data_IF_771686072438
#
_entry.id   IF_771686072438
#
_cell.length_a   1.000
_cell.length_b   1.000
_cell.length_c   1.000
_cell.angle_alpha   90.00
_cell.angle_beta   90.00
_cell.angle_gamma   90.00
#
_symmetry.space_group_name_H-M   'P 1'
#
loop_
_entity.id
_entity.type
_entity.pdbx_description
1 polymer ?
#
# COMPACT_ATOMS: atom_id res chain seq x y z
N UNK A 1 9.89 -9.47 -57.42
CA UNK A 1 10.93 -10.79 -56.88
C UNK A 1 12.06 -9.92 -56.15
N UNK A 2 12.44 -10.39 -55.11
CA UNK A 2 12.20 -11.61 -54.81
C UNK A 2 12.52 -11.70 -52.73
N UNK A 3 10.95 -12.16 -52.16
CA UNK A 3 10.59 -12.44 -51.09
C UNK A 3 11.35 -13.97 -50.63
N UNK A 4 13.00 -13.97 -50.06
CA UNK A 4 13.24 -15.14 -49.78
C UNK A 4 14.40 -15.08 -48.98
N UNK A 5 14.11 -14.78 -47.68
CA UNK A 5 15.13 -15.25 -46.25
C UNK A 5 14.44 -15.24 -45.02
N UNK A 6 12.87 -15.87 -44.75
CA UNK A 6 13.20 -15.63 -43.18
C UNK A 6 12.04 -17.44 -43.19
N UNK A 7 12.60 -18.35 -43.81
CA UNK A 7 12.65 -19.91 -43.52
C UNK A 7 13.45 -21.12 -42.84
N UNK A 8 14.29 -20.39 -41.86
CA UNK A 8 15.62 -21.06 -41.42
C UNK A 8 15.61 -20.25 -39.86
N UNK A 9 14.81 -20.86 -38.63
CA UNK A 9 15.49 -20.71 -37.58
C UNK A 9 14.27 -21.33 -36.74
N UNK A 10 12.78 -21.39 -37.40
CA UNK A 10 11.71 -22.25 -36.36
C UNK A 10 11.95 -23.96 -36.38
N UNK A 11 13.21 -24.26 -36.15
CA UNK A 11 12.58 -26.00 -36.04
C UNK A 11 13.81 -26.37 -35.18
N UNK A 12 13.57 -26.25 -33.86
CA UNK A 12 13.92 -26.87 -32.71
C UNK A 12 13.45 -26.65 -31.31
N UNK A 13 12.40 -26.50 -31.25
CA UNK A 13 11.36 -27.13 -30.36
C UNK A 13 9.69 -27.46 -30.76
N UNK A 14 9.41 -28.46 -31.13
CA UNK A 14 7.82 -29.16 -31.23
C UNK A 14 8.14 -30.84 -31.41
N UNK A 15 8.74 -31.27 -30.82
CA UNK A 15 8.44 -32.72 -30.55
C UNK A 15 7.03 -33.61 -31.38
N UNK A 16 7.50 -34.37 -32.16
CA UNK A 16 6.55 -35.68 -32.73
C UNK A 16 5.62 -35.72 -32.49
N UNK A 17 4.33 -35.21 -32.97
CA UNK A 17 3.28 -36.15 -32.41
C UNK A 17 2.52 -36.40 -33.97
N UNK A 18 2.50 -37.74 -34.00
CA UNK A 18 1.99 -38.86 -34.92
C UNK A 18 0.81 -39.00 -34.69
N UNK A 19 -0.32 -38.13 -35.75
CA UNK A 19 -1.45 -38.03 -35.78
C UNK A 19 -1.81 -38.69 -37.60
N UNK A 20 -2.69 -39.67 -37.30
CA UNK A 20 -2.84 -40.83 -38.60
C UNK A 20 -4.02 -39.78 -39.45
N UNK A 21 -3.72 -40.33 -40.72
CA UNK A 21 -4.23 -39.47 -42.27
C UNK A 21 -5.66 -39.57 -42.50
N UNK A 22 -6.29 -39.88 -41.42
CA UNK A 22 -8.08 -40.08 -42.06
C UNK A 22 -8.26 -38.65 -41.11
N UNK A 23 -9.02 -37.74 -41.99
CA UNK A 23 -10.09 -36.51 -42.05
C UNK A 23 -9.25 -35.06 -42.71
N UNK A 24 -8.94 -35.20 -43.65
CA UNK A 24 -9.04 -34.00 -44.81
C UNK A 24 -10.45 -33.97 -45.40
N UNK A 25 -10.88 -32.94 -45.65
CA UNK A 25 -11.56 -32.50 -46.22
C UNK A 25 -13.20 -32.22 -46.56
N UNK A 26 -13.54 -31.07 -45.47
CA UNK A 26 -14.72 -30.44 -46.79
C UNK A 26 -14.84 -28.56 -46.38
N UNK A 27 -14.34 -28.06 -47.40
CA UNK A 27 -14.21 -26.77 -47.48
C UNK A 27 -15.64 -25.87 -46.58
N UNK A 28 -15.23 -24.85 -46.27
CA UNK A 28 -15.56 -23.50 -46.37
C UNK A 28 -14.77 -22.19 -46.69
N UNK A 29 -14.58 -21.44 -47.63
CA UNK A 29 -13.84 -20.29 -47.55
C UNK A 29 -14.34 -19.19 -46.80
N UNK A 30 -13.84 -18.36 -46.16
CA UNK A 30 -14.15 -17.25 -44.76
C UNK A 30 -12.77 -16.61 -45.17
N UNK A 31 -12.62 -15.52 -46.23
CA UNK A 31 -11.77 -14.34 -46.91
C UNK A 31 -11.30 -13.60 -45.41
N UNK A 32 -10.24 -14.64 -44.42
CA UNK A 32 -9.71 -13.28 -43.06
C UNK A 32 -8.85 -11.95 -43.86
N UNK A 33 -9.28 -11.41 -43.80
CA UNK A 33 -8.82 -10.09 -43.70
C UNK A 33 -7.59 -10.10 -42.75
N UNK A 34 -6.47 -10.33 -42.99
CA UNK A 34 -5.14 -10.12 -42.29
C UNK A 34 -5.10 -8.37 -41.58
N UNK A 35 -6.40 -8.60 -40.86
CA UNK A 35 -6.39 -7.34 -40.00
C UNK A 35 -4.80 -7.40 -38.86
N UNK A 36 -4.17 -6.72 -39.56
CA UNK A 36 -2.88 -5.95 -38.72
C UNK A 36 -2.84 -5.99 -37.30
N UNK A 37 -2.36 -7.38 -36.26
CA UNK A 37 -2.17 -7.30 -34.96
C UNK A 37 -1.22 -6.25 -34.75
N UNK A 38 -1.61 -5.02 -34.93
CA UNK A 38 -1.01 -3.60 -34.29
C UNK A 38 -1.10 -4.33 -32.83
N UNK A 39 0.34 -4.09 -32.13
CA UNK A 39 0.12 -4.19 -31.14
C UNK A 39 -0.24 -2.68 -30.29
N UNK A 40 -1.66 -3.12 -30.02
CA UNK A 40 -2.29 -1.60 -29.96
C UNK A 40 -1.62 -1.08 -28.23
N UNK A 41 -0.39 -0.74 -28.11
CA UNK A 41 -0.22 -0.44 -26.80
C UNK A 41 -1.43 0.00 -25.84
N UNK A 42 -1.08 -0.37 -24.96
CA UNK A 42 -2.35 -0.24 -23.74
C UNK A 42 -2.03 1.45 -23.90
N UNK A 43 -2.52 2.14 -23.71
CA UNK A 43 -2.09 3.69 -23.29
C UNK A 43 -1.47 3.58 -21.92
N UNK A 44 -0.21 4.33 -22.20
CA UNK A 44 0.64 4.42 -21.10
C UNK A 44 0.02 4.94 -19.46
N UNK A 45 -1.39 5.66 -19.88
CA UNK A 45 -1.92 6.44 -18.70
C UNK A 45 -2.75 5.48 -17.67
N UNK A 46 -2.60 4.61 -17.62
CA UNK A 46 -3.37 4.17 -16.39
C UNK A 46 -2.25 3.30 -14.81
N UNK A 47 -1.17 3.83 -15.72
CA UNK A 47 -0.04 3.39 -14.52
C UNK A 47 0.45 4.64 -13.60
N UNK A 48 -0.25 5.89 -14.13
CA UNK A 48 -0.10 6.97 -13.28
C UNK A 48 -0.35 7.81 -12.07
N UNK A 49 -1.18 6.90 -11.70
CA UNK A 49 -2.27 7.47 -10.63
C UNK A 49 -2.40 6.58 -9.58
N UNK A 50 -1.69 5.66 -9.01
CA UNK A 50 -0.83 5.21 -8.29
C UNK A 50 0.09 6.13 -7.10
N UNK A 51 -0.18 6.68 -5.91
CA UNK A 51 0.52 7.07 -4.93
C UNK A 51 1.00 6.54 -4.07
N UNK A 52 2.60 5.54 -3.89
CA UNK A 52 2.95 5.20 -2.28
C UNK A 52 3.82 5.62 -1.67
N UNK A 53 2.99 6.27 -0.32
CA UNK A 53 3.37 7.10 0.74
C UNK A 53 4.68 5.78 1.71
N UNK A 54 5.67 6.00 2.01
CA UNK A 54 6.42 5.21 2.59
C UNK A 54 6.99 6.09 4.02
N UNK A 55 6.87 5.70 5.33
CA UNK A 55 7.39 6.27 6.26
C UNK A 55 9.41 5.96 6.24
N UNK A 56 10.06 6.77 6.82
CA UNK A 56 11.30 6.50 6.35
C UNK A 56 12.20 5.74 7.43
N UNK A 57 11.51 5.30 8.23
CA UNK A 57 12.21 4.94 9.25
C UNK A 57 11.60 2.87 8.66
N UNK A 58 10.80 3.18 7.83
CA UNK A 58 10.95 1.03 7.16
C UNK A 58 11.32 1.20 6.19
N UNK A 59 11.23 2.00 5.02
CA UNK A 59 11.80 2.58 3.80
C UNK A 59 12.90 1.72 3.04
N UNK A 60 13.61 1.10 3.96
CA UNK A 60 14.72 0.43 3.66
C UNK A 60 14.24 -1.44 3.49
N UNK A 61 13.24 -1.65 4.80
CA UNK A 61 12.95 -3.14 4.97
C UNK A 61 11.24 -3.52 4.01
N UNK A 62 11.03 -2.26 3.57
CA UNK A 62 9.54 -2.89 2.68
C UNK A 62 10.38 -3.22 1.49
N UNK A 63 9.32 -4.63 0.89
CA UNK A 63 10.01 -5.18 -0.49
C UNK A 63 10.01 -4.49 -1.56
N UNK A 64 10.76 -4.45 -2.42
CA UNK A 64 10.22 -3.57 -3.59
C UNK A 64 9.84 -3.96 -4.42
N UNK A 65 9.08 -4.91 -4.99
CA UNK A 65 7.69 -5.41 -5.07
C UNK A 65 6.72 -4.71 -4.82
N UNK A 66 6.38 -4.41 -3.77
CA UNK A 66 5.92 -2.89 -3.43
C UNK A 66 5.17 -1.95 -3.87
N UNK A 67 6.37 -1.37 -4.97
CA UNK A 67 6.70 -0.17 -5.51
C UNK A 67 6.48 -0.14 -6.72
N UNK A 68 6.15 -1.56 -7.50
CA UNK A 68 5.75 -1.71 -8.78
C UNK A 68 4.77 -0.56 -9.19
N UNK A 69 4.16 -0.35 -10.04
CA UNK A 69 3.37 0.49 -10.40
C UNK A 69 2.78 1.74 -9.80
N UNK A 70 3.70 2.17 -8.84
CA UNK A 70 3.57 3.70 -8.23
C UNK A 70 4.34 4.51 -8.11
N UNK A 71 3.68 5.72 -8.12
CA UNK A 71 4.88 6.77 -7.48
C UNK A 71 5.18 7.30 -6.29
N UNK A 72 6.33 6.63 -6.08
CA UNK A 72 6.93 6.23 -4.47
C UNK A 72 6.98 7.67 -3.96
N UNK A 73 6.88 8.11 -2.71
CA UNK A 73 7.31 9.52 -1.98
C UNK A 73 8.01 8.70 -0.36
N UNK A 74 8.66 8.92 -0.12
CA UNK A 74 9.55 8.53 0.90
C UNK A 74 8.90 9.99 1.81
N UNK A 75 8.50 9.71 3.08
CA UNK A 75 8.75 11.16 3.71
C UNK A 75 10.04 11.07 4.72
N UNK A 76 9.99 12.65 4.76
CA UNK A 76 11.32 12.75 5.23
C UNK A 76 10.77 13.40 6.70
N UNK A 77 11.94 12.60 7.82
CA UNK A 77 11.64 12.59 9.38
C UNK A 77 11.63 13.73 10.16
N UNK A 78 12.47 14.68 9.44
CA UNK A 78 12.69 16.45 10.03
C UNK A 78 10.88 17.01 9.35
N UNK A 79 10.26 16.53 8.82
CA UNK A 79 9.32 17.70 8.11
C UNK A 79 7.91 17.09 8.60
N UNK A 80 6.74 17.47 8.77
CA UNK A 80 5.43 17.73 8.80
C UNK A 80 4.94 16.82 8.13
N UNK A 81 4.25 15.52 8.43
CA UNK A 81 4.02 14.32 7.50
C UNK A 81 2.84 14.53 6.77
N UNK A 82 1.57 15.29 7.48
CA UNK A 82 0.46 15.63 6.71
C UNK A 82 0.53 16.49 5.45
N UNK A 83 1.30 17.85 5.56
CA UNK A 83 1.72 18.85 4.83
C UNK A 83 2.81 17.78 3.86
N UNK A 84 3.31 16.73 3.98
CA UNK A 84 4.31 15.98 2.61
C UNK A 84 3.54 15.21 2.19
N UNK A 85 2.18 14.63 3.14
CA UNK A 85 1.59 13.76 1.68
C UNK A 85 -0.04 14.60 1.04
N UNK A 86 -0.24 15.68 1.56
CA UNK A 86 -0.58 17.01 0.82
C UNK A 86 0.28 17.54 -0.20
N UNK A 87 1.39 17.54 -0.23
CA UNK A 87 2.34 18.07 -1.28
C UNK A 87 2.64 17.34 -2.38
N UNK A 88 2.49 15.90 -1.97
CA UNK A 88 2.68 14.41 -2.93
C UNK A 88 1.71 14.39 -3.41
N UNK A 89 0.23 14.52 -2.87
CA UNK A 89 -0.44 14.48 -3.47
C UNK A 89 -1.31 15.71 -4.70
N UNK A 90 -0.75 17.02 -3.93
CA UNK A 90 -0.41 17.97 -5.06
C UNK A 90 0.08 17.96 -6.20
N UNK A 91 1.47 17.27 -6.10
CA UNK A 91 2.24 17.23 -7.14
C UNK A 91 1.56 15.54 -8.41
N UNK A 92 0.50 15.40 -8.21
CA UNK A 92 0.06 14.26 -8.25
C UNK A 92 -1.55 13.85 -8.27
N UNK A 93 -1.88 15.17 -9.08
CA UNK A 93 -3.51 15.59 -9.44
C UNK A 93 -4.23 14.23 -10.27
N UNK A 94 -5.35 13.75 -9.56
CA UNK A 94 -5.88 12.57 -10.20
C UNK A 94 -5.84 11.11 -9.75
N UNK A 95 -5.29 11.38 -8.21
CA UNK A 95 -4.66 9.82 -7.47
C UNK A 95 -5.66 9.43 -7.57
N UNK A 96 -6.06 8.34 -7.61
CA UNK A 96 -6.72 6.92 -7.70
C UNK A 96 -6.52 5.85 -7.12
N UNK A 97 -5.30 6.24 -6.24
CA UNK A 97 -5.27 5.22 -4.97
C UNK A 97 -3.92 5.95 -4.53
N UNK A 98 -4.11 5.81 -2.88
CA UNK A 98 -2.80 6.47 -1.70
C UNK A 98 -2.93 4.78 -1.17
N UNK A 99 -1.68 4.51 -1.37
CA UNK A 99 -1.16 3.79 0.07
C UNK A 99 -0.36 4.51 0.85
N UNK A 100 -0.26 3.76 1.81
CA UNK A 100 0.35 4.41 2.99
C UNK A 100 1.01 3.11 3.60
N UNK A 101 2.32 3.33 3.60
CA UNK A 101 2.97 2.07 4.65
C UNK A 101 3.54 2.84 5.85
N UNK A 102 3.69 2.66 7.22
CA UNK A 102 3.95 2.99 7.92
C UNK A 102 3.86 1.92 9.34
N UNK A 103 4.57 2.09 10.13
CA UNK A 103 3.85 1.33 11.39
C UNK A 103 2.34 2.02 12.04
N UNK A 104 1.55 1.18 12.51
CA UNK A 104 0.27 1.78 12.98
C UNK A 104 -0.11 1.09 14.54
N UNK A 105 -0.48 1.59 15.03
CA UNK A 105 -1.43 1.20 15.74
C UNK A 105 -3.07 1.91 16.04
N UNK A 106 -4.18 1.09 16.89
CA UNK A 106 -5.27 1.46 17.01
C UNK A 106 -5.83 3.14 16.78
N UNK A 107 -6.27 3.43 15.81
CA UNK A 107 -6.30 4.92 15.86
C UNK A 107 -5.39 5.52 14.84
N UNK A 108 -4.19 4.79 14.79
CA UNK A 108 -2.93 6.22 14.41
C UNK A 108 -2.08 5.11 13.54
N UNK A 109 -1.74 6.18 12.82
CA UNK A 109 0.18 5.57 12.03
C UNK A 109 0.93 6.71 12.76
N UNK A 110 2.36 5.97 12.62
CA UNK A 110 3.46 6.90 12.54
C UNK A 110 3.88 7.19 11.23
N UNK A 111 3.88 8.04 11.00
CA UNK A 111 4.09 8.74 9.89
C UNK A 111 5.46 10.23 9.91
N UNK A 112 6.56 9.53 9.53
CA UNK A 112 7.74 10.96 9.66
C UNK A 112 8.61 10.85 11.34
N UNK A 113 8.00 9.50 11.97
CA UNK A 113 8.52 9.83 13.39
C UNK A 113 7.51 10.30 14.06
N UNK A 114 6.40 11.19 13.69
CA UNK A 114 5.05 12.04 13.79
C UNK A 114 3.63 11.06 14.04
N UNK A 115 3.13 10.88 15.03
CA UNK A 115 1.95 10.08 15.54
C UNK A 115 0.80 10.58 14.90
N UNK A 116 -0.28 10.61 13.72
CA UNK A 116 -1.45 10.89 13.06
C UNK A 116 -2.68 9.66 13.27
N UNK A 117 -3.14 10.64 14.42
CA UNK A 117 -4.16 9.75 14.98
C UNK A 117 -5.56 10.72 14.79
N UNK A 118 -6.63 10.27 15.21
CA UNK A 118 -7.82 11.07 15.51
C UNK A 118 -7.83 12.63 15.69
N UNK A 119 -7.01 12.75 17.16
CA UNK A 119 -6.66 14.30 17.29
C UNK A 119 -6.13 15.02 16.20
N UNK A 120 -5.19 14.38 15.03
CA UNK A 120 -4.11 14.71 14.52
C UNK A 120 -5.36 15.10 13.06
N UNK A 121 -6.27 13.94 13.10
CA UNK A 121 -6.91 14.32 11.66
C UNK A 121 -8.36 15.70 12.51
N UNK A 122 -9.04 15.63 13.82
CA UNK A 122 -9.33 16.97 13.54
C UNK A 122 -8.88 18.42 13.85
N UNK A 123 -7.46 18.64 14.46
CA UNK A 123 -6.76 19.58 14.24
C UNK A 123 -6.58 20.13 12.68
N UNK A 124 -6.61 19.64 12.12
CA UNK A 124 -5.83 19.44 10.69
C UNK A 124 -6.69 19.02 9.59
N UNK A 125 -8.03 19.31 9.84
CA UNK A 125 -9.42 18.92 9.46
C UNK A 125 -9.09 20.03 7.75
N UNK A 126 -9.04 20.93 7.83
CA UNK A 126 -8.93 21.99 6.71
C UNK A 126 -7.88 21.09 5.48
N UNK A 127 -6.87 21.22 6.19
CA UNK A 127 -5.75 20.99 5.06
C UNK A 127 -5.64 19.18 4.50
N UNK A 128 -6.40 18.65 5.58
CA UNK A 128 -6.77 16.88 4.49
C UNK A 128 -7.79 16.78 4.25
N UNK A 129 -9.05 17.66 4.55
CA UNK A 129 -9.89 18.04 3.33
C UNK A 129 -9.74 18.50 1.90
N UNK A 130 -9.19 19.82 2.22
CA UNK A 130 -8.38 20.18 1.25
C UNK A 130 -7.27 19.04 -0.06
N UNK A 131 -7.20 17.97 0.76
CA UNK A 131 -6.34 16.62 0.12
C UNK A 131 -7.43 16.23 -1.15
N UNK A 132 -9.00 16.42 -1.16
CA UNK A 132 -10.10 16.19 -2.17
C UNK A 132 -9.72 16.48 -3.34
N UNK A 133 -9.50 17.33 -3.35
CA UNK A 133 -9.15 18.52 -5.10
C UNK A 133 -8.22 17.52 -6.00
N UNK A 134 -7.21 16.84 -5.25
CA UNK A 134 -6.33 15.93 -6.06
C UNK A 134 -6.11 14.81 -6.17
N UNK A 135 -7.81 14.14 -5.38
CA UNK A 135 -7.99 12.22 -5.71
C UNK A 135 -9.02 12.69 -6.82
N UNK A 136 -9.16 11.45 -7.48
CA UNK A 136 -9.51 10.91 -8.07
C UNK A 136 -11.03 10.80 -7.66
N UNK A 137 -12.51 10.76 -7.83
CA UNK A 137 -13.68 10.40 -7.90
C UNK A 137 -13.48 8.80 -7.34
N UNK A 138 -14.08 8.82 -6.64
CA UNK A 138 -13.97 7.21 -5.62
C UNK A 138 -12.48 7.13 -5.23
N UNK A 139 -11.46 7.43 -5.47
CA UNK A 139 -10.22 7.29 -5.29
C UNK A 139 -9.88 6.64 -3.88
N UNK A 140 -9.25 5.40 -3.34
CA UNK A 140 -8.60 4.77 -2.71
C UNK A 140 -7.96 5.04 -1.97
N UNK A 141 -8.02 5.00 -0.53
CA UNK A 141 -7.09 5.28 0.83
C UNK A 141 -6.60 3.85 1.14
N UNK A 142 -5.43 3.46 0.88
CA UNK A 142 -5.35 1.77 1.64
C UNK A 142 -4.17 2.23 2.77
N UNK A 143 -4.39 2.02 4.34
CA UNK A 143 -3.40 2.09 5.28
C UNK A 143 -3.09 0.83 5.91
N UNK A 144 -1.62 0.73 5.22
CA UNK A 144 -0.75 -0.41 5.92
C UNK A 144 -0.39 -0.10 6.94
N UNK A 145 -1.10 -0.38 7.87
CA UNK A 145 -0.53 -0.01 9.01
C UNK A 145 -1.05 -1.32 10.36
N UNK A 146 -0.01 -1.84 11.19
CA UNK A 146 -0.75 -2.74 12.17
C UNK A 146 -1.61 -2.47 12.94
N UNK A 147 -3.15 -3.03 12.61
CA UNK A 147 -3.91 -2.95 14.07
C UNK A 147 -4.74 -1.37 14.02
N UNK A 148 -4.59 -0.54 12.92
CA UNK A 148 -5.01 0.46 12.77
C UNK A 148 -6.88 0.50 12.91
N UNK A 149 -7.69 -0.25 12.54
CA UNK A 149 -9.03 -0.51 13.13
C UNK A 149 -9.54 -1.53 13.35
N UNK A 150 -8.25 -2.26 14.69
CA UNK A 150 -8.90 -2.68 15.15
C UNK A 150 -9.99 -2.50 16.31
N UNK A 151 -9.96 -1.33 17.05
CA UNK A 151 -11.19 -0.79 17.93
C UNK A 151 -12.15 -0.21 17.40
N UNK A 152 -13.24 0.50 18.07
CA UNK A 152 -13.99 1.68 17.91
C UNK A 152 -13.53 2.76 17.09
N UNK A 153 -12.61 3.37 18.48
CA UNK A 153 -11.56 4.37 18.20
C UNK A 153 -10.80 4.13 16.52
N UNK A 154 -10.07 3.33 16.51
CA UNK A 154 -9.56 2.66 15.51
C UNK A 154 -10.03 2.71 13.75
N UNK A 155 -11.62 2.37 14.03
CA UNK A 155 -12.62 2.41 13.19
C UNK A 155 -12.77 3.79 12.79
N UNK A 156 -12.95 4.65 13.86
CA UNK A 156 -13.81 6.32 13.83
C UNK A 156 -12.53 7.22 13.16
N UNK A 157 -11.08 6.74 13.33
CA UNK A 157 -9.91 7.14 12.59
C UNK A 157 -10.25 7.54 11.47
N UNK A 158 -10.16 5.90 11.19
CA UNK A 158 -10.58 5.71 9.15
C UNK A 158 -11.62 6.53 9.01
N UNK A 159 -12.87 5.89 9.15
CA UNK A 159 -14.24 6.84 8.92
C UNK A 159 -13.99 8.65 8.63
N UNK A 160 -13.15 8.98 9.95
CA UNK A 160 -12.94 10.28 9.58
C UNK A 160 -12.43 10.58 8.45
N UNK A 161 -11.08 9.77 8.35
CA UNK A 161 -10.11 10.06 7.20
C UNK A 161 -10.95 10.02 5.76
N UNK A 162 -11.82 9.42 5.65
CA UNK A 162 -12.45 8.97 4.55
C UNK A 162 -13.93 10.06 4.55
N UNK A 163 -14.35 10.40 5.79
CA UNK A 163 -15.14 11.43 5.73
C UNK A 163 -14.12 13.04 5.25
N UNK A 164 -13.13 13.24 5.36
CA UNK A 164 -12.23 14.71 5.08
C UNK A 164 -11.94 14.22 3.83
N UNK A 165 -11.41 13.30 3.39
CA UNK A 165 -10.85 12.87 2.09
C UNK A 165 -11.80 13.03 0.85
N UNK A 166 -13.37 12.28 0.78
CA UNK A 166 -13.96 11.76 0.27
C UNK A 166 -13.57 10.95 -0.28
N UNK A 167 -12.45 9.67 0.00
CA UNK A 167 -12.14 9.04 -0.39
C UNK A 167 -12.88 7.59 0.53
N UNK A 168 -12.61 6.85 -0.52
CA UNK A 168 -12.75 4.91 0.15
C UNK A 168 -11.54 4.86 1.33
N UNK A 169 -11.63 4.73 2.23
CA UNK A 169 -10.47 4.31 2.91
C UNK A 169 -10.49 3.01 3.68
N UNK A 170 -9.28 2.30 3.49
CA UNK A 170 -9.43 0.45 4.10
C UNK A 170 -8.00 0.44 5.06
N UNK A 171 -8.00 -0.03 6.14
CA UNK A 171 -6.95 -0.09 7.00
C UNK A 171 -7.28 -1.99 7.56
N UNK A 172 -6.03 -2.45 8.57
CA UNK A 172 -6.03 -3.87 8.98
C UNK A 172 -6.35 -3.27 10.24
N UNK A 173 -7.05 -4.47 10.67
CA UNK A 173 -7.81 -5.17 12.21
C UNK A 173 -6.77 -5.64 12.82
N UNK A 174 -5.82 -6.42 12.49
CA UNK A 174 -4.82 -7.22 13.33
C UNK A 174 -3.70 -6.69 12.79
N UNK A 175 -2.64 -7.77 12.92
CA UNK A 175 -0.93 -7.35 13.02
C UNK A 175 -1.07 -7.44 11.19
N UNK A 176 -0.12 -5.93 10.76
CA UNK A 176 -0.14 -5.97 9.12
C UNK A 176 1.36 -6.44 8.97
N UNK A 177 1.90 -7.44 7.88
CA UNK A 177 3.48 -7.82 7.65
C UNK A 177 3.37 -9.02 7.48
N UNK A 178 4.45 -9.62 7.70
CA UNK A 178 4.99 -10.44 7.50
C UNK A 178 3.60 -12.40 8.77
N UNK A 179 3.48 -13.10 7.99
CA UNK A 179 2.79 -13.78 8.29
C UNK A 179 3.49 -15.01 9.21
N UNK A 180 4.91 -14.95 8.78
CA UNK A 180 5.78 -15.80 9.74
C UNK A 180 5.91 -14.80 11.24
N UNK A 181 5.61 -13.89 11.69
CA UNK A 181 5.60 -12.83 12.79
C UNK A 181 3.95 -12.60 12.91
N UNK A 182 2.85 -13.69 12.69
CA UNK A 182 1.59 -13.28 12.60
C UNK A 182 1.02 -12.04 12.34
N UNK A 183 1.20 -11.29 11.38
CA UNK A 183 0.44 -10.59 10.23
C UNK A 183 0.48 -11.01 9.51
N UNK A 184 -0.60 -10.14 7.98
CA UNK A 184 -0.72 -10.11 7.14
C UNK A 184 -0.76 -9.26 6.69
N UNK A 185 -1.53 -9.12 4.76
CA UNK A 185 -1.94 -7.94 4.42
C UNK A 185 -2.52 -7.20 3.91
N UNK A 186 -3.78 -8.15 4.43
CA UNK A 186 -5.02 -7.69 4.45
C UNK A 186 -5.74 -6.17 5.01
N UNK A 187 -6.51 -5.93 4.81
CA UNK A 187 -7.34 -4.50 5.24
C UNK A 187 -8.65 -5.22 5.50
N UNK A 188 -9.02 -5.46 6.89
CA UNK A 188 -10.39 -5.86 7.07
C UNK A 188 -11.85 -4.93 7.04
N UNK A 189 -10.93 -3.72 7.20
CA UNK A 189 -11.70 -2.52 7.40
C UNK A 189 -12.06 -1.51 6.29
N UNK A 190 -13.05 -1.08 5.73
CA UNK A 190 -13.51 -0.23 4.68
C UNK A 190 -14.30 0.65 4.88
N UNK A 191 -14.17 1.46 4.82
CA UNK A 191 -15.22 3.13 4.44
C UNK A 191 -16.43 2.72 3.67
N UNK A 192 -16.08 2.38 2.31
CA UNK A 192 -16.60 2.00 0.93
C UNK A 192 -15.90 0.86 0.47
N UNK A 193 -16.21 0.98 -1.22
CA UNK A 193 -15.87 0.11 -1.97
C UNK A 193 -14.15 0.19 -2.36
N UNK A 194 -13.69 -0.80 -2.00
CA UNK A 194 -12.25 -0.88 -2.45
C UNK A 194 -12.02 -1.73 -3.79
N UNK A 195 -11.64 -0.39 -5.12
CA UNK A 195 -11.36 -0.86 -6.23
C UNK A 195 -10.23 -0.95 -6.70
N UNK A 196 -8.96 -0.72 -5.64
CA UNK A 196 -7.43 -1.13 -6.28
C UNK A 196 -7.53 -2.34 -6.33
N UNK A 197 -6.68 -2.85 -7.02
CA UNK A 197 -6.39 -4.07 -7.09
C UNK A 197 -4.60 -4.46 -7.63
N UNK A 198 -4.02 -4.55 -6.00
CA UNK A 198 -2.77 -4.63 -5.79
C UNK A 198 -2.07 -6.45 -5.90
N UNK A 199 -1.14 -6.44 -6.33
CA UNK A 199 -0.37 -8.06 -6.32
C UNK A 199 -0.33 -7.89 -5.02
N UNK A 200 -0.23 -9.56 -5.06
CA UNK A 200 0.41 -10.86 -4.27
C UNK A 200 1.81 -9.97 -3.33
N UNK A 201 1.70 -9.88 -2.36
CA UNK A 201 3.48 -9.34 -2.28
C UNK A 201 4.00 -9.92 -0.93
N UNK A 202 2.80 -11.22 -0.67
CA UNK A 202 3.22 -11.69 1.05
C UNK A 202 4.23 -12.65 1.28
N UNK A 203 4.77 -13.21 -0.32
CA UNK A 203 6.29 -13.68 -0.43
C UNK A 203 7.02 -13.30 0.12
N UNK A 204 6.89 -11.94 -0.38
CA UNK A 204 8.49 -10.49 -0.53
C UNK A 204 8.13 -10.09 0.88
N UNK A 205 7.20 -9.79 1.50
CA UNK A 205 6.91 -9.88 2.77
C UNK A 205 7.30 -10.57 4.34
N UNK A 206 6.69 -11.74 3.76
CA UNK A 206 7.46 -12.93 4.55
C UNK A 206 8.98 -12.84 4.39
N UNK A 207 9.64 -13.14 3.54
CA UNK A 207 11.35 -12.97 3.27
C UNK A 207 11.67 -11.85 4.18
N UNK A 208 11.30 -10.25 3.99
CA UNK A 208 11.72 -9.57 4.84
C UNK A 208 11.21 -9.47 6.31
N UNK A 209 10.66 -9.91 7.03
CA UNK A 209 10.78 -9.99 8.50
C UNK A 209 10.17 -8.93 8.98
N UNK A 210 9.45 -8.12 8.00
CA UNK A 210 8.67 -6.66 8.10
C UNK A 210 7.26 -7.09 9.39
N UNK A 211 7.18 -6.29 10.53
CA UNK A 211 5.80 -6.29 10.79
C UNK A 211 5.17 -4.74 11.49
N UNK A 212 4.65 -3.83 11.38
CA UNK A 212 3.96 -2.53 10.67
C UNK A 212 3.66 -2.13 12.54
N UNK A 213 3.66 -3.05 13.37
CA UNK A 213 3.63 -2.92 14.88
C UNK A 213 4.24 -1.11 15.39
N UNK A 214 3.54 -0.68 16.44
CA UNK A 214 4.08 -0.18 17.35
C UNK A 214 3.73 -0.23 18.90
N UNK A 215 4.97 0.03 20.11
CA UNK A 215 4.38 -0.12 21.46
C UNK A 215 4.35 1.66 21.49
N UNK A 216 3.29 1.96 22.04
CA UNK A 216 3.34 3.36 22.78
C UNK A 216 3.21 3.38 24.27
N UNK A 217 4.21 4.48 24.70
CA UNK A 217 4.09 4.85 26.00
C UNK A 217 3.49 6.21 26.47
N UNK A 218 2.31 5.95 26.98
CA UNK A 218 1.57 7.01 27.31
C UNK A 218 1.53 7.60 29.02
N UNK A 219 2.11 7.06 29.57
CA UNK A 219 2.17 7.84 30.59
C UNK A 219 3.49 7.78 31.41
N UNK A 220 4.40 8.76 32.08
CA UNK A 220 5.91 8.44 32.79
C UNK A 220 5.96 7.13 34.37
N UNK A 221 4.85 6.40 34.64
CA UNK A 221 5.21 5.69 35.43
C UNK A 221 6.31 4.85 35.27
N UNK A 222 6.96 3.98 35.99
CA UNK A 222 8.12 3.54 35.73
C UNK A 222 7.72 1.76 35.69
N UNK A 223 6.42 0.90 35.83
CA UNK A 223 5.70 -0.01 35.75
C UNK A 223 4.25 0.26 35.46
N UNK A 224 3.78 -0.99 35.09
CA UNK A 224 2.43 -1.01 34.75
C UNK A 224 2.20 -0.31 33.13
N UNK A 225 0.79 -1.06 32.49
CA UNK A 225 0.32 -0.42 31.60
C UNK A 225 0.21 0.76 30.73
N UNK A 226 1.11 1.15 30.07
CA UNK A 226 1.44 2.40 29.09
C UNK A 226 2.97 2.98 29.73
N UNK A 227 3.36 2.47 30.42
CA UNK A 227 4.86 2.56 31.04
C UNK A 227 5.77 2.77 30.21
N UNK A 228 7.04 3.17 29.69
CA UNK A 228 8.42 2.48 28.94
C UNK A 228 8.86 0.91 29.29
N UNK A 229 9.06 0.83 30.46
CA UNK A 229 9.38 -0.41 30.94
C UNK A 229 8.01 -1.69 30.55
N UNK A 230 6.92 -1.08 30.60
CA UNK A 230 5.61 -2.12 29.82
C UNK A 230 6.04 -2.31 28.36
N UNK A 231 6.36 -1.32 27.66
CA UNK A 231 6.19 -0.89 26.43
C UNK A 231 7.86 -1.97 25.87
N UNK A 232 8.94 -1.49 26.82
CA UNK A 232 10.13 -2.45 26.53
C UNK A 232 9.67 -4.08 26.65
N UNK A 233 9.05 -4.28 27.48
CA UNK A 233 8.35 -6.37 27.84
C UNK A 233 7.86 -6.48 26.72
N UNK A 234 7.26 -5.64 26.32
CA UNK A 234 5.63 -6.13 25.31
C UNK A 234 7.14 -6.04 23.62
N UNK A 235 7.96 -5.05 23.66
CA UNK A 235 8.37 -5.30 22.34
C UNK A 235 9.45 -6.35 22.30
N UNK A 236 9.88 -6.64 23.94
CA UNK A 236 11.15 -7.96 23.67
C UNK A 236 10.55 -9.84 23.64
N UNK A 237 8.59 -9.14 23.74
CA UNK A 237 8.13 -10.32 23.73
C UNK A 237 7.27 -10.65 22.26
N UNK A 238 7.53 -9.50 21.52
CA UNK A 238 7.26 -9.51 20.16
C UNK A 238 8.67 -10.37 19.24
N UNK A 239 8.31 -10.75 18.40
CA UNK A 239 9.24 -11.12 17.06
C UNK A 239 9.28 -10.22 15.68
N UNK A 240 10.43 -9.72 15.36
CA UNK A 240 10.98 -8.95 14.98
C UNK A 240 11.39 -8.07 15.03
N UNK A 241 11.80 -6.42 14.40
CA UNK A 241 12.35 -5.38 14.84
C UNK A 241 10.75 -4.79 15.31
N UNK A 242 10.64 -3.69 16.76
CA UNK A 242 10.05 -3.07 17.38
C UNK A 242 10.04 -1.50 17.33
N UNK A 243 9.05 -0.87 17.14
CA UNK A 243 9.38 0.65 17.33
C UNK A 243 8.60 1.37 18.78
N UNK A 244 8.84 1.54 19.71
CA UNK A 244 8.26 2.37 20.75
C UNK A 244 8.74 3.78 20.51
N UNK A 245 7.21 4.19 20.69
CA UNK A 245 6.68 5.38 20.49
C UNK A 245 6.59 6.37 21.69
N UNK A 246 6.32 7.42 22.13
CA UNK A 246 6.08 7.86 23.34
C UNK A 246 5.33 9.16 22.70
N UNK A 247 3.74 8.90 23.17
CA UNK A 247 2.21 9.75 23.09
C UNK A 247 2.79 11.48 23.36
N UNK A 248 2.14 11.88 22.49
CA UNK A 248 2.50 13.38 22.20
C UNK A 248 2.43 13.75 23.42
N UNK A 249 1.65 13.71 24.41
CA UNK A 249 1.17 14.20 25.90
C UNK A 249 2.28 14.19 26.54
N UNK A 250 3.15 13.22 26.15
CA UNK A 250 4.52 13.14 27.30
C UNK A 250 5.54 13.80 26.84
N UNK A 251 5.47 14.12 25.64
CA UNK A 251 6.50 15.05 25.16
C UNK A 251 5.82 16.73 25.34
N UNK A 252 6.40 17.35 26.18
CA UNK A 252 6.24 19.11 25.94
C UNK A 252 7.18 19.64 25.04
N UNK A 253 6.13 20.26 24.35
CA UNK A 253 7.08 21.28 23.15
C UNK A 253 7.31 22.30 24.32
N UNK A 254 8.68 22.37 24.51
CA UNK A 254 9.36 23.89 24.89
C UNK A 254 8.89 25.09 23.72
N UNK A 255 8.38 26.28 24.52
CA UNK A 255 8.00 27.45 23.85
C UNK A 255 9.21 28.07 22.86
#
# INVERSE_FOLDING_TARGET
MARRTWHRLFRTIFGSFNLRRSQIARFQTSKLTLERLECREVPAAAINQSLLILSPDIAASVPREEFAGSRVVILDAGKDAVSQIGQALQANPGTSVVRVISHGNSGSLLLAGQLVSGATLQARSVEISGWRQYLAPGADVLLYGCSVASTADGRNFVNTLGNLTGADVAASTNPTGSARLGGDLALEYATGKIQAKYGNFAQAWNASGLTLATFTVTNTGDSGAGSLRQAIIDANAAAGADTIVFAASLTASSP
#
